data_IF_122740809463
#
_entry.id   IF_122740809463
#
_cell.length_a   1.000
_cell.length_b   1.000
_cell.length_c   1.000
_cell.angle_alpha   90.00
_cell.angle_beta   90.00
_cell.angle_gamma   90.00
#
_symmetry.space_group_name_H-M   'P 1'
#
loop_
_entity.id
_entity.type
_entity.pdbx_description
1 polymer ?
#
# COMPACT_ATOMS: atom_id res chain seq x y z
N UNK A 1 47.22 -35.27 -55.04
CA UNK A 1 45.55 -35.39 -55.01
C UNK A 1 45.65 -35.46 -53.69
N UNK A 2 45.31 -34.23 -52.90
CA UNK A 2 44.82 -33.99 -51.62
C UNK A 2 43.16 -33.36 -51.23
N UNK A 3 43.00 -34.13 -50.51
CA UNK A 3 41.34 -34.41 -49.97
C UNK A 3 41.67 -32.62 -49.43
N UNK A 4 40.91 -31.80 -49.42
CA UNK A 4 40.30 -30.58 -49.14
C UNK A 4 39.65 -30.62 -47.13
N UNK A 5 39.82 -30.80 -46.43
CA UNK A 5 39.13 -30.56 -45.41
C UNK A 5 38.28 -29.95 -44.37
N UNK A 6 37.92 -28.60 -45.27
CA UNK A 6 36.70 -27.62 -44.76
C UNK A 6 36.10 -27.93 -43.52
N UNK A 7 36.80 -28.23 -42.61
CA UNK A 7 35.96 -28.46 -41.21
C UNK A 7 34.97 -27.31 -40.76
N UNK A 8 33.36 -27.58 -40.88
CA UNK A 8 32.56 -26.74 -40.56
C UNK A 8 32.36 -26.75 -39.72
N UNK A 9 33.07 -25.28 -39.06
CA UNK A 9 32.73 -24.75 -37.14
C UNK A 9 31.01 -24.99 -37.09
N UNK A 10 30.75 -25.98 -36.20
CA UNK A 10 29.28 -25.95 -35.80
C UNK A 10 29.54 -25.10 -34.74
N UNK A 11 28.00 -23.55 -34.96
CA UNK A 11 27.98 -22.24 -34.01
C UNK A 11 28.11 -23.23 -32.58
N UNK A 12 28.69 -22.45 -31.72
CA UNK A 12 28.59 -22.43 -30.51
C UNK A 12 27.04 -22.23 -30.07
N UNK A 13 25.98 -23.21 -29.77
CA UNK A 13 24.79 -22.50 -29.48
C UNK A 13 25.13 -22.26 -27.83
N UNK A 14 25.35 -20.70 -27.70
CA UNK A 14 25.23 -19.85 -26.71
C UNK A 14 23.81 -20.24 -26.12
N UNK A 15 24.10 -20.53 -24.77
CA UNK A 15 22.70 -20.45 -23.84
C UNK A 15 21.73 -19.35 -24.12
N UNK A 16 20.60 -19.10 -24.64
CA UNK A 16 20.06 -18.42 -24.96
C UNK A 16 19.41 -17.64 -23.66
N UNK A 17 19.48 -16.12 -23.12
CA UNK A 17 19.51 -15.03 -22.41
C UNK A 17 18.44 -15.68 -21.89
N UNK A 18 18.96 -16.14 -20.38
CA UNK A 18 17.57 -16.19 -19.29
C UNK A 18 17.33 -15.09 -19.09
N UNK A 19 16.29 -13.94 -20.21
CA UNK A 19 15.83 -12.72 -20.24
C UNK A 19 14.68 -12.68 -19.20
N UNK A 20 14.36 -11.45 -18.52
CA UNK A 20 13.59 -10.71 -17.76
C UNK A 20 11.79 -11.25 -17.48
N UNK A 21 11.71 -12.18 -17.84
CA UNK A 21 10.39 -12.99 -17.82
C UNK A 21 10.53 -13.51 -16.69
N UNK A 22 11.53 -14.36 -16.41
CA UNK A 22 11.66 -15.21 -15.13
C UNK A 22 11.89 -14.35 -13.58
N UNK A 23 12.50 -13.02 -14.68
CA UNK A 23 12.79 -12.37 -13.22
C UNK A 23 11.53 -11.38 -12.61
N UNK A 24 10.50 -10.81 -14.10
CA UNK A 24 9.55 -9.96 -13.49
C UNK A 24 8.20 -11.67 -13.03
N UNK A 25 8.37 -12.48 -13.40
CA UNK A 25 7.47 -13.82 -13.10
C UNK A 25 7.51 -14.12 -11.93
N UNK A 26 8.72 -14.04 -10.66
CA UNK A 26 9.27 -14.15 -9.79
C UNK A 26 8.81 -13.20 -8.84
N UNK A 27 9.15 -11.64 -9.07
CA UNK A 27 9.16 -10.47 -8.64
C UNK A 27 7.20 -10.30 -8.24
N UNK A 28 6.42 -10.69 -9.56
CA UNK A 28 5.10 -10.82 -9.15
C UNK A 28 4.50 -11.81 -8.15
N UNK A 29 5.16 -12.88 -8.04
CA UNK A 29 4.90 -13.92 -7.80
C UNK A 29 5.10 -13.65 -5.82
N UNK A 30 6.08 -12.82 -5.52
CA UNK A 30 6.70 -12.33 -4.33
C UNK A 30 5.79 -11.35 -4.02
N UNK A 31 5.12 -10.24 -4.91
CA UNK A 31 4.48 -9.21 -4.48
C UNK A 31 2.90 -10.27 -4.19
N UNK A 32 2.50 -11.23 -4.61
CA UNK A 32 1.10 -11.85 -4.62
C UNK A 32 1.51 -12.51 -3.54
N UNK A 33 2.53 -13.25 -2.87
CA UNK A 33 2.75 -13.98 -1.64
C UNK A 33 3.11 -12.95 -0.89
N UNK A 34 3.19 -11.74 -0.85
CA UNK A 34 3.52 -10.44 0.08
C UNK A 34 1.97 -10.14 0.54
N UNK A 35 1.45 -10.07 -0.66
CA UNK A 35 -0.20 -9.46 -0.17
C UNK A 35 -1.28 -10.29 0.28
N UNK A 36 -0.48 -12.05 0.36
CA UNK A 36 -1.00 -13.16 1.62
C UNK A 36 -0.42 -13.18 2.70
N UNK A 37 0.79 -12.80 3.32
CA UNK A 37 1.41 -12.61 4.52
C UNK A 37 1.07 -11.44 5.16
N UNK A 38 1.25 -10.00 3.99
CA UNK A 38 0.91 -8.87 4.75
C UNK A 38 -0.42 -8.24 5.42
N UNK A 39 -1.55 -9.23 4.54
CA UNK A 39 -3.25 -9.16 4.87
C UNK A 39 -3.30 -9.86 6.23
N UNK A 40 -2.55 -11.08 6.37
CA UNK A 40 -2.92 -11.72 7.89
C UNK A 40 -2.29 -10.96 9.16
N UNK A 41 -1.04 -10.74 8.72
CA UNK A 41 0.16 -10.45 9.68
C UNK A 41 0.17 -8.86 9.87
N UNK A 42 -0.19 -7.84 8.94
CA UNK A 42 0.50 -6.22 8.59
C UNK A 42 2.00 -6.89 8.45
N UNK A 43 2.55 -5.20 8.24
CA UNK A 43 3.32 -5.26 7.49
C UNK A 43 5.29 -5.45 8.79
N UNK A 44 4.38 -5.11 10.06
CA UNK A 44 5.85 -4.96 11.21
C UNK A 44 5.97 -6.49 11.27
N UNK A 45 4.83 -7.26 11.95
CA UNK A 45 5.09 -8.70 11.94
C UNK A 45 5.85 -9.65 10.74
N UNK A 46 4.95 -8.99 9.60
CA UNK A 46 5.58 -10.28 8.39
C UNK A 46 7.16 -10.27 8.32
N UNK A 47 7.60 -11.33 8.34
CA UNK A 47 9.03 -11.57 7.85
C UNK A 47 8.85 -11.68 6.15
N UNK A 48 10.21 -11.43 5.40
CA UNK A 48 10.57 -11.74 4.39
C UNK A 48 10.59 -13.40 4.25
N UNK A 49 11.05 -13.91 5.42
CA UNK A 49 11.32 -15.58 5.04
C UNK A 49 9.80 -16.17 5.20
N UNK A 50 8.95 -15.52 5.53
CA UNK A 50 7.17 -16.18 5.23
C UNK A 50 7.06 -16.19 3.91
N UNK A 51 7.81 -14.79 3.41
CA UNK A 51 6.96 -14.49 1.75
C UNK A 51 8.04 -15.75 1.21
N UNK A 52 8.80 -15.64 1.44
CA UNK A 52 9.92 -16.58 0.29
C UNK A 52 9.88 -17.99 0.33
N UNK A 53 9.11 -18.41 1.63
CA UNK A 53 8.67 -19.95 1.72
C UNK A 53 7.49 -20.29 1.24
N UNK A 54 6.42 -19.23 1.11
CA UNK A 54 5.28 -19.73 0.14
C UNK A 54 5.39 -20.06 -1.36
N UNK A 55 6.59 -19.21 -1.65
CA UNK A 55 6.39 -19.14 -3.38
C UNK A 55 8.11 -20.72 -3.26
N UNK A 56 8.39 -21.07 -2.47
CA UNK A 56 9.83 -22.11 -2.27
C UNK A 56 10.88 -21.37 -3.52
N UNK A 57 11.29 -20.32 -2.96
CA UNK A 57 12.17 -19.00 -3.86
C UNK A 57 13.85 -18.83 -2.71
N UNK A 58 14.75 -19.11 -2.98
CA UNK A 58 15.87 -18.66 -2.45
C UNK A 58 15.83 -17.29 -1.81
N UNK A 59 16.54 -17.22 -0.70
CA UNK A 59 16.45 -15.31 -0.16
C UNK A 59 16.89 -14.68 -1.10
N UNK A 60 18.17 -14.99 -1.72
CA UNK A 60 18.84 -14.08 -2.54
C UNK A 60 17.89 -13.68 -4.04
N UNK A 61 16.35 -14.53 -4.39
CA UNK A 61 15.92 -14.68 -5.43
C UNK A 61 14.58 -12.78 -4.80
N UNK A 62 15.18 -12.80 -3.16
CA UNK A 62 14.03 -11.38 -3.20
C UNK A 62 15.15 -10.26 -2.96
N UNK A 63 16.04 -10.35 -2.78
CA UNK A 63 17.03 -9.27 -2.56
C UNK A 63 17.38 -8.77 -4.22
N UNK A 64 17.18 -9.76 -4.83
CA UNK A 64 17.67 -9.52 -6.55
C UNK A 64 16.53 -8.51 -7.15
N UNK A 65 15.04 -9.05 -6.49
CA UNK A 65 14.10 -8.17 -6.75
C UNK A 65 13.85 -6.81 -6.46
N UNK A 66 13.93 -6.65 -4.99
CA UNK A 66 13.54 -5.62 -3.97
C UNK A 66 14.46 -5.42 -3.12
N UNK A 67 15.37 -4.15 -2.99
CA UNK A 67 16.59 -3.43 -2.68
C UNK A 67 16.42 -3.61 -1.20
N UNK A 68 15.08 -3.68 -0.38
CA UNK A 68 15.14 -3.79 1.11
C UNK A 68 13.03 -4.10 1.17
N UNK A 69 12.75 -4.24 2.71
CA UNK A 69 11.61 -5.04 3.15
C UNK A 69 10.72 -3.88 2.67
N UNK A 70 10.93 -2.65 2.99
CA UNK A 70 10.69 -1.06 3.06
C UNK A 70 9.75 -1.29 1.25
N UNK A 71 11.24 -1.27 0.03
CA UNK A 71 10.85 -1.23 -1.03
C UNK A 71 9.69 -2.13 -1.12
N UNK A 72 9.95 -3.43 -0.76
CA UNK A 72 8.82 -4.94 -1.26
C UNK A 72 7.65 -3.97 -0.61
N UNK A 73 7.24 -4.25 0.32
CA UNK A 73 6.25 -3.42 1.14
C UNK A 73 5.59 -2.40 0.25
N UNK A 74 6.17 -1.09 -0.17
CA UNK A 74 5.61 -0.73 -0.85
C UNK A 74 4.95 -0.89 -2.15
N UNK A 75 5.80 -1.77 -3.08
CA UNK A 75 5.36 -2.45 -4.30
C UNK A 75 3.80 -3.47 -3.92
N UNK A 76 4.15 -4.43 -3.02
CA UNK A 76 2.87 -4.64 -2.41
C UNK A 76 1.44 -3.91 -2.28
N UNK A 77 1.91 -2.93 -1.05
CA UNK A 77 0.72 -1.72 -0.98
C UNK A 77 0.45 -1.35 -2.59
N UNK A 78 1.02 -0.82 -3.31
CA UNK A 78 0.72 -0.10 -4.85
C UNK A 78 -0.46 -1.29 -5.46
N UNK A 79 0.47 -2.77 -5.12
CA UNK A 79 -0.34 -3.59 -5.91
C UNK A 79 -1.75 -3.84 -5.99
N UNK A 80 -1.67 -3.79 -4.44
CA UNK A 80 -3.42 -3.56 -3.55
C UNK A 80 -4.17 -2.98 -3.90
N UNK A 81 -3.41 -1.40 -4.07
CA UNK A 81 -4.22 -0.20 -4.36
C UNK A 81 -4.94 -0.20 -5.41
N UNK A 82 -4.14 -0.78 -7.02
CA UNK A 82 -4.69 -0.92 -7.92
C UNK A 82 -5.49 -2.13 -8.29
N UNK A 83 -5.10 -2.86 -7.47
CA UNK A 83 -6.13 -4.48 -7.25
C UNK A 83 -7.53 -3.59 -6.35
N UNK A 84 -7.95 -2.96 -5.84
CA UNK A 84 -9.00 -3.03 -5.36
C UNK A 84 -9.36 -0.85 -6.10
N UNK A 85 -8.87 -0.50 -6.43
CA UNK A 85 -9.01 0.66 -7.09
C UNK A 85 -9.93 0.02 -8.85
N UNK A 86 -9.46 -0.88 -9.35
CA UNK A 86 -10.18 -1.64 -9.96
C UNK A 86 -11.18 -2.33 -9.80
N UNK A 87 -11.31 -2.99 -8.45
CA UNK A 87 -12.64 -3.70 -7.79
C UNK A 87 -13.84 -2.21 -7.94
N UNK A 88 -13.23 -1.28 -7.65
CA UNK A 88 -14.33 -0.18 -6.79
C UNK A 88 -14.91 -0.09 -8.21
N UNK A 89 -13.74 0.73 -9.06
CA UNK A 89 -14.38 0.71 -11.04
C UNK A 89 -15.79 -0.36 -11.42
N UNK A 90 -15.18 -2.10 -11.27
CA UNK A 90 -16.10 -2.65 -11.69
C UNK A 90 -17.55 -2.61 -11.10
N UNK A 91 -17.66 -2.11 -9.32
CA UNK A 91 -19.00 -1.96 -9.35
C UNK A 91 -19.35 -0.98 -9.00
N UNK A 92 -18.55 -0.12 -9.34
CA UNK A 92 -19.58 1.35 -8.63
C UNK A 92 -20.02 2.28 -10.07
N UNK A 93 -19.05 1.85 -11.22
CA UNK A 93 -19.13 2.85 -12.52
C UNK A 93 -20.19 2.51 -13.67
N UNK A 94 -21.07 1.40 -13.28
CA UNK A 94 -22.13 0.87 -14.18
C UNK A 94 -23.51 1.66 -13.78
N UNK A 95 -23.27 2.28 -14.98
CA UNK A 95 -24.56 3.55 -14.89
C UNK A 95 -25.91 3.00 -15.03
N UNK A 96 -25.94 1.51 -15.68
CA UNK A 96 -27.04 0.97 -15.47
C UNK A 96 -28.04 0.46 -14.41
N UNK A 97 -27.12 0.34 -12.99
CA UNK A 97 -27.19 -0.38 -11.63
C UNK A 97 -27.52 1.04 -10.50
N UNK A 98 -28.73 1.39 -10.08
CA UNK A 98 -28.71 2.70 -9.03
C UNK A 98 -27.81 2.32 -8.19
N UNK A 99 -27.14 3.43 -7.52
CA UNK A 99 -25.76 3.41 -6.79
C UNK A 99 -26.31 3.10 -5.55
N UNK A 100 -27.06 2.72 -5.02
CA UNK A 100 -27.25 1.93 -3.70
C UNK A 100 -26.99 0.50 -4.14
N UNK A 101 -27.59 0.39 -5.06
CA UNK A 101 -27.73 -1.13 -5.33
C UNK A 101 -25.84 -1.35 -5.69
N UNK A 102 -25.51 -0.52 -6.59
CA UNK A 102 -23.72 -0.37 -6.69
C UNK A 102 -23.05 -0.77 -5.48
N UNK A 103 -23.35 -0.40 -4.69
CA UNK A 103 -22.47 0.16 -2.84
C UNK A 103 -23.18 -1.49 -2.44
N UNK A 104 -24.22 -2.11 -2.37
CA UNK A 104 -24.81 -3.02 -1.70
C UNK A 104 -24.24 -4.40 -2.72
N UNK A 105 -24.01 -4.08 -3.35
CA UNK A 105 -23.37 -5.47 -4.79
C UNK A 105 -21.83 -5.76 -4.07
N UNK A 106 -20.97 -4.30 -4.12
CA UNK A 106 -19.57 -4.20 -3.68
C UNK A 106 -19.52 -4.59 -2.30
N UNK A 107 -20.70 -4.36 -1.17
CA UNK A 107 -20.45 -4.46 0.16
C UNK A 107 -20.70 -6.39 0.52
N UNK A 108 -21.27 -6.93 -0.58
CA UNK A 108 -21.49 -8.05 -0.53
C UNK A 108 -20.39 -8.97 -0.99
N UNK A 109 -19.69 -8.23 -2.21
CA UNK A 109 -18.45 -9.42 -2.41
C UNK A 109 -17.81 -9.19 -1.63
N UNK A 110 -16.91 -8.19 -0.97
CA UNK A 110 -16.39 -7.88 -0.07
C UNK A 110 -16.52 -8.86 1.25
N UNK A 111 -18.00 -9.13 1.34
CA UNK A 111 -17.83 -9.89 2.65
C UNK A 111 -17.69 -11.29 2.48
N UNK A 112 -17.84 -11.89 1.25
CA UNK A 112 -17.29 -13.15 0.37
C UNK A 112 -16.23 -13.42 0.15
N UNK A 113 -15.33 -11.87 0.17
CA UNK A 113 -13.96 -12.01 -0.35
C UNK A 113 -13.58 -12.65 1.11
N UNK A 114 -13.75 -11.94 2.17
CA UNK A 114 -13.33 -12.78 3.75
C UNK A 114 -13.76 -13.72 4.41
N UNK A 115 -14.59 -14.09 3.79
CA UNK A 115 -15.61 -15.42 4.09
C UNK A 115 -14.46 -16.52 3.42
N UNK A 116 -14.18 -16.17 2.42
CA UNK A 116 -12.99 -17.16 1.37
C UNK A 116 -11.64 -17.39 2.44
N UNK A 117 -11.02 -16.35 3.17
CA UNK A 117 -10.13 -16.78 4.04
C UNK A 117 -10.31 -16.82 5.32
N UNK A 118 -11.82 -16.90 5.77
CA UNK A 118 -12.05 -17.32 6.83
C UNK A 118 -11.99 -16.44 7.95
N UNK A 119 -12.40 -14.88 7.49
CA UNK A 119 -11.70 -13.32 7.91
C UNK A 119 -10.32 -13.41 8.29
N UNK A 120 -9.52 -14.50 8.06
CA UNK A 120 -8.18 -13.95 8.43
C UNK A 120 -7.45 -12.92 7.66
N UNK A 121 -7.89 -12.73 6.36
CA UNK A 121 -7.25 -11.89 5.54
C UNK A 121 -8.29 -10.24 5.84
N UNK A 122 -7.75 -8.99 6.07
CA UNK A 122 -8.66 -8.13 6.02
C UNK A 122 -8.30 -7.34 4.42
N UNK A 123 -8.46 -5.53 5.09
CA UNK A 123 -8.23 -4.91 4.08
C UNK A 123 -6.37 -4.48 4.87
N UNK A 124 -5.28 -4.36 3.16
CA UNK A 124 -4.17 -4.75 3.43
C UNK A 124 -3.65 -2.99 4.10
N UNK A 125 -4.40 -1.74 3.08
CA UNK A 125 -4.60 -0.67 3.67
C UNK A 125 -5.06 0.26 5.29
N UNK A 126 -6.24 -0.61 5.35
CA UNK A 126 -6.71 -0.81 6.61
C UNK A 126 -5.55 -1.07 8.13
N UNK A 127 -5.25 -2.47 7.62
CA UNK A 127 -3.95 -2.72 8.49
C UNK A 127 -2.36 -1.87 8.81
N UNK A 128 -2.62 -1.61 7.44
CA UNK A 128 -1.54 -0.29 7.40
C UNK A 128 -1.27 0.63 7.63
N UNK A 129 -2.95 1.30 8.22
CA UNK A 129 -3.22 2.15 8.44
C UNK A 129 -3.15 2.21 10.17
N UNK A 130 -3.60 1.09 11.11
CA UNK A 130 -3.11 0.90 12.45
C UNK A 130 -1.90 0.89 12.70
N UNK A 131 -0.73 0.55 11.49
CA UNK A 131 0.62 0.38 11.97
C UNK A 131 1.60 1.94 11.65
N UNK A 132 0.61 2.81 10.58
CA UNK A 132 1.05 4.09 10.18
C UNK A 132 2.39 4.69 11.32
N UNK A 133 2.34 5.03 12.42
CA UNK A 133 3.03 5.39 13.42
C UNK A 133 4.16 4.82 13.92
N UNK A 134 4.59 3.59 12.99
CA UNK A 134 5.88 2.51 13.20
C UNK A 134 6.28 1.91 12.00
N UNK A 135 5.94 2.48 11.22
CA UNK A 135 5.97 2.73 9.74
C UNK A 135 6.88 3.60 9.20
N UNK A 136 7.91 2.96 8.03
CA UNK A 136 8.82 4.15 7.29
C UNK A 136 8.08 5.54 6.70
N UNK A 137 8.67 6.28 6.95
CA UNK A 137 7.91 7.49 6.40
C UNK A 137 7.33 7.30 5.29
N UNK A 138 7.89 6.98 4.22
CA UNK A 138 7.02 6.32 2.60
C UNK A 138 6.24 6.02 2.60
N UNK A 139 5.45 5.68 3.59
CA UNK A 139 4.19 4.58 3.85
C UNK A 139 3.49 5.27 4.29
N UNK A 140 3.18 6.44 5.02
CA UNK A 140 1.72 7.28 5.16
C UNK A 140 1.34 8.03 4.12
N UNK A 141 2.47 8.47 3.53
CA UNK A 141 2.64 9.56 2.01
C UNK A 141 1.05 8.45 1.05
N UNK A 142 2.30 7.34 0.53
CA UNK A 142 1.40 6.54 -0.01
C UNK A 142 -0.02 5.33 0.05
N UNK A 143 -0.08 5.42 1.65
CA UNK A 143 -1.57 5.52 2.02
C UNK A 143 -2.68 6.18 2.25
N UNK A 144 -2.45 7.40 2.27
CA UNK A 144 -3.37 8.27 2.27
C UNK A 144 -3.64 8.86 0.28
N UNK A 145 -2.72 8.53 -0.09
CA UNK A 145 -2.61 8.70 -1.78
C UNK A 145 -3.92 7.79 -2.39
N UNK A 146 -3.46 6.36 -1.36
CA UNK A 146 -4.62 5.48 -2.02
C UNK A 146 -5.94 5.84 -2.03
N UNK A 147 -6.17 6.18 -0.87
CA UNK A 147 -7.23 6.24 -0.12
C UNK A 147 -7.83 7.66 -1.00
N UNK A 148 -7.14 8.06 -1.02
CA UNK A 148 -8.09 9.74 -1.83
C UNK A 148 -8.31 8.87 -3.08
N UNK A 149 -7.38 7.99 -3.72
CA UNK A 149 -7.76 7.90 -4.91
C UNK A 149 -9.03 7.07 -4.79
N UNK A 150 -9.18 6.10 -3.89
CA UNK A 150 -10.55 5.22 -3.64
C UNK A 150 -11.67 6.03 -2.93
N UNK A 151 -11.50 7.10 -2.70
CA UNK A 151 -12.80 8.16 -2.30
C UNK A 151 -13.11 8.65 -3.72
N UNK A 152 -12.22 9.53 -4.30
CA UNK A 152 -12.94 9.59 -5.69
C UNK A 152 -13.62 9.08 -6.54
N UNK A 153 -12.83 7.56 -6.24
CA UNK A 153 -14.51 6.58 -6.80
C UNK A 153 -15.79 6.55 -6.46
N UNK A 154 -15.34 6.03 -5.09
CA UNK A 154 -16.28 6.15 -4.01
C UNK A 154 -17.54 7.51 -4.63
N UNK A 155 -17.17 8.34 -4.63
CA UNK A 155 -17.87 9.67 -4.68
C UNK A 155 -18.24 9.74 -5.78
N UNK A 156 -17.78 9.98 -7.54
CA UNK A 156 -18.06 9.07 -8.93
C UNK A 156 -19.57 8.30 -8.81
N UNK A 157 -19.03 7.05 -7.92
CA UNK A 157 -19.84 5.80 -8.37
C UNK A 157 -21.06 5.95 -7.05
N UNK A 158 -21.51 6.61 -6.21
CA UNK A 158 -22.20 7.45 -5.94
C UNK A 158 -23.45 8.41 -6.24
N UNK A 159 -22.80 8.99 -6.99
CA UNK A 159 -23.19 10.74 -7.66
C UNK A 159 -24.19 10.17 -8.98
N UNK A 160 -25.33 9.43 -8.88
CA UNK A 160 -26.09 9.24 -10.15
C UNK A 160 -27.45 10.81 -10.10
N UNK A 161 -26.66 11.99 -10.15
CA UNK A 161 -27.47 13.49 -10.54
C UNK A 161 -26.92 14.59 -10.36
N UNK A 162 -26.83 15.38 -11.04
CA UNK A 162 -26.45 16.45 -11.49
C UNK A 162 -25.82 17.17 -9.72
N UNK A 163 -24.66 17.24 -10.32
CA UNK A 163 -23.96 18.51 -9.36
C UNK A 163 -22.07 18.64 -9.89
N UNK A 164 -21.94 19.47 -10.32
CA UNK A 164 -20.98 19.91 -10.98
C UNK A 164 -19.31 20.15 -10.42
N UNK A 165 -18.20 20.12 -10.50
CA UNK A 165 -17.13 19.86 -10.28
C UNK A 165 -16.95 19.68 -8.62
N UNK A 166 -16.91 18.42 -8.21
CA UNK A 166 -16.55 18.64 -6.81
C UNK A 166 -15.29 19.31 -6.10
N UNK A 167 -15.46 19.88 -5.40
CA UNK A 167 -14.35 21.18 -4.64
C UNK A 167 -13.21 20.26 -4.42
N UNK A 168 -12.67 20.55 -4.40
CA UNK A 168 -10.68 19.52 -4.60
C UNK A 168 -10.33 19.42 -3.12
N UNK A 169 -10.17 18.43 -2.18
CA UNK A 169 -9.86 18.59 -0.84
C UNK A 169 -9.40 19.53 -0.47
N UNK A 170 -9.03 20.28 0.27
CA UNK A 170 -8.18 21.14 1.38
C UNK A 170 -6.46 20.67 0.91
N UNK A 171 -5.52 21.18 0.53
CA UNK A 171 -4.31 21.09 0.44
C UNK A 171 -3.87 20.49 2.04
N UNK A 172 -2.95 19.68 2.34
CA UNK A 172 -2.62 19.62 3.47
C UNK A 172 -2.26 20.64 4.32
N UNK A 173 -2.09 20.49 5.45
CA UNK A 173 -1.56 22.03 6.53
C UNK A 173 0.08 21.73 6.26
N UNK A 174 0.77 23.29 6.19
CA UNK A 174 1.89 23.18 6.26
C UNK A 174 2.32 22.58 7.46
N UNK A 175 3.68 21.93 6.88
CA UNK A 175 4.16 21.41 8.27
C UNK A 175 4.83 22.58 9.25
N UNK A 176 4.49 21.74 10.55
CA UNK A 176 4.74 23.22 11.70
C UNK A 176 6.13 23.63 11.58
N UNK A 177 6.07 24.78 11.71
CA UNK A 177 7.07 25.70 11.64
C UNK A 177 7.59 26.08 13.18
N UNK A 178 9.06 25.33 13.37
CA UNK A 178 9.70 25.34 14.86
C UNK A 178 9.46 26.56 14.84
N UNK A 179 8.86 27.50 15.89
CA UNK A 179 9.28 28.39 16.90
C UNK A 179 9.93 28.97 17.53
N UNK A 180 10.56 29.87 16.77
CA UNK A 180 11.73 30.13 17.29
C UNK A 180 11.03 31.57 18.61
N UNK A 181 11.90 31.15 19.79
CA UNK A 181 11.42 32.09 20.72
C UNK A 181 12.20 33.21 20.73
N UNK A 182 11.30 34.27 21.47
CA UNK A 182 11.60 35.62 21.80
C UNK A 182 10.84 36.44 22.67
N UNK A 183 11.63 36.72 23.57
CA UNK A 183 11.61 37.30 24.66
C UNK A 183 10.89 38.77 24.91
N UNK A 184 10.71 38.77 25.82
CA UNK A 184 10.41 40.27 26.64
C UNK A 184 8.82 40.67 27.25
N UNK A 185 8.80 40.70 28.45
CA UNK A 185 9.38 41.79 29.28
C UNK A 185 7.43 42.36 29.95
N UNK A 186 7.51 42.41 31.41
CA UNK A 186 6.87 43.64 31.93
C UNK A 186 5.56 42.99 32.91
N UNK A 187 5.89 43.18 34.06
CA UNK A 187 4.88 44.02 34.90
C UNK A 187 3.39 43.49 35.37
N UNK A 188 3.90 43.58 36.71
CA UNK A 188 3.05 44.32 37.51
C UNK A 188 1.68 43.62 38.72
N UNK A 189 1.79 43.50 39.86
CA UNK A 189 0.17 43.60 40.63
C UNK A 189 -0.53 42.56 41.33
N UNK A 190 -0.42 41.78 42.27
CA UNK A 190 -0.67 42.24 43.38
C UNK A 190 -1.40 41.31 44.31
N UNK A 191 -1.61 41.03 45.05
CA UNK A 191 -2.98 40.79 45.95
C UNK A 191 -3.46 39.36 46.36
N UNK A 192 -2.81 39.09 47.27
CA UNK A 192 -3.13 38.49 48.87
C UNK A 192 -4.27 37.43 48.84
N UNK A 193 -3.81 36.79 50.01
CA UNK A 193 -4.98 36.20 50.86
C UNK A 193 -5.45 34.92 50.13
N UNK A 194 -5.58 33.55 50.96
CA UNK A 194 -5.71 33.41 52.31
C UNK A 194 -5.84 31.58 52.78
N UNK A 195 -5.72 30.89 53.26
CA UNK A 195 -6.29 30.05 54.19
C UNK A 195 -6.62 28.59 53.15
N UNK A 196 -5.89 27.60 53.74
CA UNK A 196 -6.23 27.17 54.71
C UNK A 196 -6.43 25.59 54.85
N UNK A 197 -6.17 24.32 55.61
CA UNK A 197 -6.70 23.09 55.74
C UNK A 197 -6.14 22.24 55.21
N UNK A 198 -5.73 21.84 55.82
CA UNK A 198 -4.66 20.03 55.84
C UNK A 198 -5.65 19.45 56.37
N UNK A 199 -4.68 17.70 56.76
CA UNK A 199 -5.51 16.63 55.88
C UNK A 199 -6.16 15.79 57.26
N UNK A 200 -6.03 14.66 56.99
CA UNK A 200 -5.59 13.50 57.07
C UNK A 200 -5.38 12.25 55.85
#
# INVERSE_FOLDING_TARGET
MNPDTSAVLKPRRGRPPKVDRQFDDTRQALIRSGLEVLTETGYLAAGIDAVIKNIAVPKGSFYHCFKSKEAFGLAVLAAYGDFFAHKLDKFLLDDAVPPLERMAAFVRHAGQGMEKFQFRRGCLVGNLLQEAPLLPETFPQRLMAILAAWESRVARGGGGGAGGPGRAPPPPPPPGGAGGGGGGGGGGGGGRGGGGGGPP
#
